data_IF_227431386078
#
_entry.id   IF_227431386078
#
_cell.length_a   1.000
_cell.length_b   1.000
_cell.length_c   1.000
_cell.angle_alpha   90.00
_cell.angle_beta   90.00
_cell.angle_gamma   90.00
#
_symmetry.space_group_name_H-M   'P 1'
#
loop_
_entity.id
_entity.type
_entity.pdbx_description
1 polymer ?
#
# COMPACT_ATOMS: atom_id res chain seq x y z
N UNK A 1 40.43 25.12 26.90
CA UNK A 1 39.42 25.96 26.46
C UNK A 1 39.43 26.30 25.14
N UNK A 2 38.53 26.16 24.77
CA UNK A 2 37.27 24.77 24.91
C UNK A 2 37.43 23.39 24.29
N UNK A 3 36.81 22.52 24.61
CA UNK A 3 36.93 21.24 24.64
C UNK A 3 36.15 20.42 23.51
N UNK A 4 36.13 19.16 23.46
CA UNK A 4 35.05 18.95 22.44
C UNK A 4 35.49 17.34 22.45
N UNK A 5 35.73 16.29 23.14
CA UNK A 5 36.01 15.41 23.25
C UNK A 5 34.48 14.50 23.74
N UNK A 6 33.60 14.38 22.93
CA UNK A 6 32.41 14.29 22.90
C UNK A 6 31.58 12.93 22.22
N UNK A 7 32.38 12.25 21.17
CA UNK A 7 31.97 10.88 20.42
C UNK A 7 33.12 9.63 21.06
N UNK A 8 34.50 9.59 21.73
CA UNK A 8 34.27 8.92 21.96
C UNK A 8 33.87 7.87 23.16
N UNK A 9 33.47 6.86 21.98
CA UNK A 9 32.46 5.42 22.95
C UNK A 9 31.11 5.37 22.24
N UNK A 10 31.19 3.77 21.90
CA UNK A 10 29.71 3.22 21.66
C UNK A 10 29.31 3.00 20.33
N UNK A 11 30.27 2.13 19.67
CA UNK A 11 30.61 1.49 18.43
C UNK A 11 30.93 0.32 18.83
N UNK A 12 30.37 -0.30 19.59
CA UNK A 12 30.26 -2.29 19.89
C UNK A 12 29.61 -2.99 20.80
N UNK A 13 28.34 -2.96 19.93
CA UNK A 13 27.20 -3.75 20.57
C UNK A 13 25.99 -3.93 19.90
N UNK A 14 26.07 -5.21 19.27
CA UNK A 14 25.85 -6.22 18.50
C UNK A 14 24.79 -6.96 19.81
N UNK A 15 23.42 -6.86 19.58
CA UNK A 15 23.02 -8.00 20.72
C UNK A 15 21.33 -7.87 19.95
N UNK A 16 21.23 -8.64 19.09
CA UNK A 16 19.85 -9.44 18.75
C UNK A 16 18.25 -8.99 19.90
N UNK A 17 17.40 -8.86 19.73
CA UNK A 17 16.07 -8.89 20.52
C UNK A 17 15.15 -8.41 19.64
N UNK A 18 14.45 -9.79 18.65
CA UNK A 18 13.14 -9.80 18.08
C UNK A 18 11.92 -9.03 19.29
N UNK A 19 11.42 -8.11 18.41
CA UNK A 19 10.39 -7.04 19.24
C UNK A 19 9.12 -7.81 18.39
N UNK A 20 8.60 -9.08 18.86
CA UNK A 20 7.69 -9.80 18.69
C UNK A 20 6.36 -8.53 18.87
N UNK A 21 5.17 -8.52 18.09
CA UNK A 21 4.07 -7.50 18.22
C UNK A 21 3.25 -8.38 19.46
N UNK A 22 3.29 -7.83 20.57
CA UNK A 22 2.26 -7.77 21.91
C UNK A 22 1.07 -7.49 21.49
N UNK A 23 0.27 -8.96 20.92
CA UNK A 23 -1.36 -8.80 20.31
C UNK A 23 -1.42 -8.76 22.24
N UNK A 24 -1.83 -7.47 22.97
CA UNK A 24 -3.05 -7.78 24.03
C UNK A 24 -3.95 -7.37 23.56
N UNK A 25 -4.78 -7.86 23.15
CA UNK A 25 -6.30 -7.56 23.36
C UNK A 25 -6.93 -7.17 24.12
N UNK A 26 -6.86 -6.22 24.36
CA UNK A 26 -8.01 -4.84 25.52
C UNK A 26 -9.57 -5.18 25.34
N UNK A 27 -10.22 -6.19 25.87
CA UNK A 27 -11.49 -6.33 25.78
C UNK A 27 -12.30 -5.33 26.35
N UNK A 28 -12.06 -4.35 25.79
CA UNK A 28 -12.82 -3.25 26.02
C UNK A 28 -14.42 -3.21 25.40
N UNK A 29 -15.67 -3.64 26.28
CA UNK A 29 -16.56 -3.74 25.91
C UNK A 29 -17.40 -2.22 25.51
N UNK A 30 -16.90 -1.61 24.41
CA UNK A 30 -17.05 -0.43 23.79
C UNK A 30 -18.80 -0.30 23.72
N UNK A 31 -19.35 0.82 24.18
CA UNK A 31 -20.71 0.75 24.43
C UNK A 31 -20.97 0.59 22.43
N UNK A 32 -22.24 0.34 22.29
CA UNK A 32 -22.99 0.69 21.13
C UNK A 32 -23.42 2.20 20.53
N UNK A 33 -22.37 2.74 20.25
CA UNK A 33 -22.16 3.61 19.67
C UNK A 33 -21.68 3.66 18.54
N UNK A 34 -22.03 3.20 17.10
CA UNK A 34 -21.16 3.03 15.93
C UNK A 34 -21.09 4.39 15.64
N UNK A 35 -19.79 4.25 14.74
CA UNK A 35 -19.53 5.86 14.01
C UNK A 35 -20.53 6.30 13.32
N UNK A 36 -21.13 7.66 13.23
CA UNK A 36 -22.12 8.23 12.55
C UNK A 36 -21.99 8.10 11.22
N UNK A 37 -21.12 7.53 10.75
CA UNK A 37 -21.54 7.31 8.91
C UNK A 37 -20.52 5.53 9.75
N UNK A 38 -21.29 4.49 8.48
CA UNK A 38 -21.13 3.46 8.17
C UNK A 38 -19.38 3.49 7.13
N UNK A 39 -18.13 3.39 8.20
CA UNK A 39 -17.40 3.10 6.69
C UNK A 39 -17.87 1.47 6.26
N UNK A 40 -18.03 1.59 4.96
CA UNK A 40 -17.65 0.68 4.03
C UNK A 40 -16.78 -0.71 4.49
N UNK A 41 -17.24 -1.44 4.27
CA UNK A 41 -16.78 -2.91 4.89
C UNK A 41 -15.55 -3.13 3.88
N UNK A 42 -14.27 -2.81 3.95
CA UNK A 42 -13.51 -3.45 2.60
C UNK A 42 -12.41 -4.55 2.85
N UNK A 43 -12.55 -5.52 2.31
CA UNK A 43 -11.50 -6.71 2.75
C UNK A 43 -10.13 -6.45 1.85
N UNK A 44 -9.30 -5.94 3.02
CA UNK A 44 -7.45 -5.75 2.07
C UNK A 44 -7.42 -7.24 1.45
N UNK A 45 -6.36 -7.32 0.72
CA UNK A 45 -5.40 -8.16 -0.13
C UNK A 45 -4.39 -7.88 -0.35
N UNK A 46 -3.60 -8.87 -0.06
CA UNK A 46 -1.92 -8.25 -0.67
C UNK A 46 -1.98 -9.30 -2.25
N UNK A 47 -1.66 -8.39 -3.74
CA UNK A 47 -1.05 -8.80 -4.87
C UNK A 47 0.43 -8.78 -4.49
N UNK A 48 0.39 -9.83 -5.08
CA UNK A 48 2.20 -10.49 -5.39
C UNK A 48 2.67 -10.06 -6.77
N UNK A 49 3.46 -8.88 -7.03
CA UNK A 49 3.78 -8.54 -8.48
C UNK A 49 5.44 -8.42 -8.41
N UNK A 50 6.15 -8.27 -9.33
CA UNK A 50 7.59 -7.84 -9.45
C UNK A 50 7.87 -6.60 -9.35
N UNK A 51 8.91 -5.68 -8.83
CA UNK A 51 9.30 -4.47 -8.90
C UNK A 51 8.63 -3.75 -9.58
N UNK A 52 9.63 -4.16 -10.79
CA UNK A 52 9.05 -3.56 -12.27
C UNK A 52 7.18 -3.26 -12.48
N UNK A 53 6.54 -3.93 -12.37
CA UNK A 53 5.26 -4.40 -12.61
C UNK A 53 4.84 -3.16 -11.16
N UNK A 54 5.06 -3.09 -10.54
CA UNK A 54 4.70 -2.00 -9.32
C UNK A 54 4.94 -0.52 -9.53
N UNK A 55 6.46 -0.33 -10.21
CA UNK A 55 6.59 0.98 -10.67
C UNK A 55 5.39 1.48 -12.02
N UNK A 56 5.14 0.69 -12.75
CA UNK A 56 4.41 1.07 -13.88
C UNK A 56 2.68 1.04 -13.05
N UNK A 57 2.42 0.49 -11.96
CA UNK A 57 0.75 0.85 -11.62
C UNK A 57 1.71 2.34 -10.99
N UNK A 58 2.19 2.75 -10.07
CA UNK A 58 2.49 3.87 -9.51
C UNK A 58 2.42 4.87 -10.38
N UNK A 59 3.02 4.75 -11.46
CA UNK A 59 2.81 5.71 -12.85
C UNK A 59 1.54 6.04 -13.44
N UNK A 60 1.13 4.54 -13.64
CA UNK A 60 -0.64 4.72 -13.99
C UNK A 60 -1.31 5.40 -12.75
N UNK A 61 -1.20 5.55 -11.61
CA UNK A 61 -1.97 6.45 -10.74
C UNK A 61 -1.74 7.64 -10.80
N UNK A 62 -0.26 7.88 -10.78
CA UNK A 62 -0.04 9.36 -11.10
C UNK A 62 -0.54 9.99 -12.49
N UNK A 63 -0.74 9.58 -13.36
CA UNK A 63 -1.15 9.64 -15.06
C UNK A 63 -2.82 9.55 -14.87
N UNK A 64 -3.28 8.88 -13.70
CA UNK A 64 -5.44 8.91 -13.48
C UNK A 64 -5.45 10.34 -12.82
N UNK A 65 -4.48 10.21 -11.76
CA UNK A 65 -4.66 11.63 -10.45
C UNK A 65 -4.36 12.73 -11.76
N UNK A 66 -3.61 12.77 -12.52
CA UNK A 66 -3.21 14.05 -12.98
C UNK A 66 -4.41 14.86 -14.31
N UNK A 67 -5.06 13.29 -14.80
CA UNK A 67 -6.34 13.73 -15.79
C UNK A 67 -7.40 13.91 -15.03
N UNK A 68 -7.68 13.38 -13.53
CA UNK A 68 -8.82 13.81 -13.00
C UNK A 68 -8.35 15.16 -12.22
N UNK A 69 -7.47 16.01 -12.23
CA UNK A 69 -7.34 17.25 -11.68
C UNK A 69 -7.43 18.55 -12.47
N UNK A 70 -6.48 17.42 -14.17
CA UNK A 70 -6.98 18.88 -15.45
C UNK A 70 -8.14 18.72 -16.08
N UNK A 71 -9.03 17.58 -16.29
CA UNK A 71 -10.17 17.87 -16.70
C UNK A 71 -11.24 17.72 -16.16
N UNK A 72 -11.32 16.75 -14.66
CA UNK A 72 -12.55 17.13 -13.86
C UNK A 72 -12.46 17.70 -12.79
N UNK A 73 -11.25 18.57 -12.46
CA UNK A 73 -10.82 19.34 -11.52
C UNK A 73 -10.84 18.66 -9.86
N UNK A 74 -10.73 16.97 -9.71
CA UNK A 74 -10.67 16.18 -9.05
C UNK A 74 -9.34 16.27 -8.14
N UNK A 75 -9.11 16.51 -7.04
CA UNK A 75 -8.26 16.13 -6.03
C UNK A 75 -8.21 15.19 -5.04
N UNK A 76 -6.99 15.01 -4.05
CA UNK A 76 -7.18 14.28 -3.09
C UNK A 76 -7.62 13.01 -3.04
N UNK A 77 -7.51 12.29 -4.23
CA UNK A 77 -8.09 10.70 -4.78
C UNK A 77 -7.50 10.08 -3.40
N UNK A 78 -8.23 9.19 -3.20
CA UNK A 78 -7.78 7.97 -2.10
C UNK A 78 -7.31 6.85 -2.70
N UNK A 79 -6.11 6.35 -2.46
CA UNK A 79 -5.58 5.58 -3.10
C UNK A 79 -6.55 4.32 -2.99
N UNK A 80 -7.98 3.89 -2.15
CA UNK A 80 -8.91 3.13 -2.18
C UNK A 80 -9.81 3.26 -3.45
N UNK A 81 -10.16 4.88 -3.53
CA UNK A 81 -10.83 4.93 -4.78
C UNK A 81 -10.05 4.34 -6.09
N UNK A 82 -8.78 4.81 -6.32
CA UNK A 82 -7.79 4.63 -7.38
C UNK A 82 -8.21 3.09 -7.53
N UNK A 83 -7.70 2.02 -6.64
CA UNK A 83 -7.50 0.53 -6.59
C UNK A 83 -8.70 -0.02 -6.73
N UNK A 84 -10.17 0.35 -6.54
CA UNK A 84 -11.41 -0.05 -7.01
C UNK A 84 -11.82 0.08 -7.87
N UNK A 85 -11.17 1.74 -8.72
CA UNK A 85 -11.62 1.55 -10.20
C UNK A 85 -10.35 1.05 -10.70
N UNK A 86 -9.32 0.57 -10.47
CA UNK A 86 -8.24 0.10 -11.26
C UNK A 86 -8.72 -1.89 -11.30
N UNK A 87 -9.43 -2.27 -10.13
CA UNK A 87 -10.14 -3.63 -9.93
C UNK A 87 -10.94 -3.73 -11.17
N UNK A 88 -11.84 -2.72 -10.88
CA UNK A 88 -13.08 -2.84 -11.83
C UNK A 88 -12.59 -2.97 -13.22
N UNK A 89 -11.81 -2.47 -13.68
CA UNK A 89 -11.03 -2.57 -15.65
C UNK A 89 -10.41 -3.54 -15.41
N UNK A 90 -9.22 -4.05 -14.28
CA UNK A 90 -9.17 -5.29 -14.96
C UNK A 90 -10.02 -6.25 -14.72
N UNK A 91 -11.08 -6.43 -13.65
CA UNK A 91 -12.01 -7.45 -14.30
C UNK A 91 -12.82 -7.30 -15.30
N UNK A 92 -13.36 -6.52 -15.90
CA UNK A 92 -13.50 -5.91 -17.34
C UNK A 92 -12.49 -6.61 -18.50
N UNK A 93 -11.52 -6.30 -17.94
CA UNK A 93 -10.46 -7.23 -18.90
C UNK A 93 -9.67 -8.34 -18.81
N UNK A 94 -10.23 -9.70 -18.78
CA UNK A 94 -9.90 -10.49 -18.26
C UNK A 94 -9.13 -11.34 -19.45
N UNK A 95 -9.56 -11.24 -20.55
CA UNK A 95 -8.71 -11.74 -21.57
C UNK A 95 -7.73 -11.14 -21.87
N UNK A 96 -7.21 -10.38 -21.50
CA UNK A 96 -6.09 -9.48 -21.80
C UNK A 96 -4.98 -9.83 -20.79
N UNK A 97 -5.45 -10.43 -19.68
CA UNK A 97 -4.60 -11.12 -18.75
C UNK A 97 -4.48 -12.63 -18.61
N UNK A 98 -5.30 -13.33 -19.09
CA UNK A 98 -4.92 -14.89 -19.93
C UNK A 98 -4.21 -14.48 -21.10
N UNK A 99 -4.22 -13.81 -22.20
CA UNK A 99 -3.17 -13.32 -22.50
C UNK A 99 -1.63 -13.38 -22.22
N UNK A 100 -2.03 -12.86 -21.39
CA UNK A 100 0.14 -12.03 -20.54
C UNK A 100 0.08 -13.17 -19.93
N UNK A 101 -0.73 -14.32 -18.94
CA UNK A 101 0.29 -15.20 -18.48
C UNK A 101 -0.08 -16.33 -19.54
N UNK A 102 -0.18 -16.64 -20.61
CA UNK A 102 0.37 -17.34 -21.73
C UNK A 102 1.63 -16.66 -22.01
N UNK A 103 2.00 -15.54 -22.73
CA UNK A 103 2.89 -15.19 -23.26
C UNK A 103 3.87 -15.37 -22.26
N UNK A 104 4.01 -15.26 -21.08
CA UNK A 104 4.74 -15.31 -19.75
C UNK A 104 5.63 -16.90 -19.54
N UNK A 105 4.67 -17.65 -19.76
CA UNK A 105 4.70 -18.88 -20.07
C UNK A 105 5.40 -19.91 -21.20
N UNK A 106 5.37 -18.90 -22.35
CA UNK A 106 5.65 -19.42 -23.56
C UNK A 106 7.13 -18.95 -23.75
N UNK A 107 7.70 -17.67 -22.92
CA UNK A 107 9.19 -17.42 -22.89
C UNK A 107 9.70 -17.77 -21.83
N UNK A 108 9.36 -18.95 -20.81
CA UNK A 108 10.19 -19.83 -20.04
C UNK A 108 10.32 -21.30 -20.83
#
# INVERSE_FOLDING_TARGET
>A
MPDDNRFAGLSDADDGADDEPDEQGDETEAENGGPAFEFDATSAKSIYVRPETLELLEDAEFEVESALRREHGVRDVTGREFHDAAVRVLADHADEIVDHILEEREQD
#
